data_IF_623773475634
#
_entry.id   IF_623773475634
#
_cell.length_a   1.000
_cell.length_b   1.000
_cell.length_c   1.000
_cell.angle_alpha   90.00
_cell.angle_beta   90.00
_cell.angle_gamma   90.00
#
_symmetry.space_group_name_H-M   'P 1'
#
loop_
_entity.id
_entity.type
_entity.pdbx_description
1 polymer ?
#
# COMPACT_ATOMS: atom_id res chain seq x y z
N UNK A 1 15.71 -4.88 6.14
CA UNK A 1 14.78 -5.83 6.52
C UNK A 1 14.88 -7.35 6.50
N UNK A 2 14.90 -8.15 5.45
CA UNK A 2 15.36 -9.34 5.25
C UNK A 2 16.35 -9.86 5.92
N UNK A 3 17.24 -9.38 5.85
CA UNK A 3 19.03 -9.58 6.67
C UNK A 3 18.42 -9.53 7.83
N UNK A 4 17.43 -9.19 8.72
CA UNK A 4 17.61 -9.05 9.87
C UNK A 4 16.32 -10.38 10.57
N UNK A 5 16.24 -10.60 9.68
CA UNK A 5 14.83 -11.81 9.77
C UNK A 5 13.58 -11.57 10.17
N UNK A 6 12.84 -10.12 9.49
CA UNK A 6 11.96 -9.39 9.13
C UNK A 6 11.28 -10.12 8.23
N UNK A 7 10.03 -11.09 8.42
CA UNK A 7 9.22 -11.62 7.21
C UNK A 7 8.35 -10.90 6.32
N UNK A 8 7.80 -9.75 7.35
CA UNK A 8 6.82 -8.72 6.64
C UNK A 8 6.56 -7.30 7.57
N UNK A 9 5.94 -6.70 6.73
CA UNK A 9 5.91 -5.02 7.06
C UNK A 9 4.52 -4.45 6.57
N UNK A 10 4.64 -3.67 7.59
CA UNK A 10 3.23 -2.63 7.42
C UNK A 10 3.50 -1.37 6.67
N UNK A 11 3.22 -0.99 5.59
CA UNK A 11 3.61 0.46 4.73
C UNK A 11 2.42 1.43 4.26
N UNK A 12 2.71 2.52 4.85
CA UNK A 12 1.59 3.65 4.95
C UNK A 12 2.22 4.90 4.06
N UNK A 13 2.01 4.82 2.49
CA UNK A 13 3.18 5.70 1.72
C UNK A 13 2.40 5.83 0.32
N UNK A 14 3.28 6.78 -1.15
CA UNK A 14 2.73 6.66 -1.83
C UNK A 14 3.29 5.47 -2.68
N UNK A 15 2.22 6.00 -3.92
CA UNK A 15 3.27 4.85 -5.33
C UNK A 15 2.76 3.48 -4.78
N UNK A 16 1.77 2.91 -4.01
CA UNK A 16 1.73 1.71 -3.55
C UNK A 16 1.63 0.87 -4.76
N UNK A 17 1.06 0.98 -5.89
CA UNK A 17 1.12 0.05 -6.84
C UNK A 17 2.57 -0.53 -7.52
N UNK A 18 3.56 0.60 -6.97
CA UNK A 18 5.05 -0.04 -7.16
C UNK A 18 5.66 -1.15 -5.92
N UNK A 19 5.08 -0.61 -5.06
CA UNK A 19 5.78 -0.86 -3.65
C UNK A 19 4.86 -2.32 -3.55
N UNK A 20 3.38 -2.71 -3.69
CA UNK A 20 3.26 -3.95 -3.83
C UNK A 20 4.22 -4.99 -5.11
N UNK A 21 4.13 -4.55 -6.08
CA UNK A 21 5.16 -5.13 -7.33
C UNK A 21 6.15 -5.57 -6.58
N UNK A 22 7.18 -4.68 -5.76
CA UNK A 22 8.32 -4.80 -5.54
C UNK A 22 8.07 -6.10 -4.01
N UNK A 23 6.92 -5.76 -3.02
CA UNK A 23 6.51 -6.96 -2.37
C UNK A 23 6.19 -8.03 -2.61
N UNK A 24 5.78 -8.29 -3.72
CA UNK A 24 5.42 -9.59 -4.29
C UNK A 24 6.84 -10.33 -5.14
N UNK A 25 7.62 -9.47 -5.80
CA UNK A 25 9.19 -10.11 -6.13
C UNK A 25 9.97 -10.27 -5.28
N UNK A 26 9.93 -9.53 -3.73
CA UNK A 26 10.68 -9.95 -2.61
C UNK A 26 10.39 -11.24 -2.17
N UNK A 27 9.37 -12.06 -2.24
CA UNK A 27 8.57 -12.49 -1.23
C UNK A 27 8.24 -12.70 -0.26
N UNK A 28 8.10 -10.60 -0.04
CA UNK A 28 7.41 -10.58 1.57
C UNK A 28 6.34 -10.83 1.81
N UNK A 29 5.93 -10.19 2.86
CA UNK A 29 4.78 -10.53 3.59
C UNK A 29 4.32 -8.54 3.73
N UNK A 30 2.93 -7.87 3.11
CA UNK A 30 2.95 -6.48 3.50
C UNK A 30 1.54 -7.07 3.85
N UNK A 31 1.36 -5.25 4.65
CA UNK A 31 0.10 -4.55 4.97
C UNK A 31 0.36 -3.21 4.37
N UNK A 32 -0.43 -2.99 2.91
CA UNK A 32 0.10 -1.76 2.08
C UNK A 32 -1.43 -0.95 2.71
N UNK A 33 -0.79 0.66 2.64
CA UNK A 33 -1.99 1.38 3.12
C UNK A 33 -1.23 2.46 2.09
N UNK A 34 -2.79 2.87 1.31
CA UNK A 34 -2.12 4.69 0.51
C UNK A 34 -2.34 5.58 1.44
N UNK A 35 -1.62 6.31 1.49
CA UNK A 35 -1.75 7.59 2.56
C UNK A 35 -2.58 8.30 2.00
N UNK A 36 -3.73 8.87 2.59
CA UNK A 36 -4.64 10.13 2.09
C UNK A 36 -4.39 10.84 3.05
N UNK A 37 -4.52 11.87 2.78
CA UNK A 37 -4.91 13.56 2.82
C UNK A 37 -6.00 14.31 3.36
N UNK A 38 -6.65 13.91 2.42
CA UNK A 38 -8.36 14.30 2.16
C UNK A 38 -8.38 15.62 1.81
N UNK A 39 -7.57 16.18 1.44
CA UNK A 39 -6.75 17.55 0.54
C UNK A 39 -8.02 17.60 -0.68
N UNK A 40 -8.10 16.93 -1.33
CA UNK A 40 -8.39 16.55 -2.83
C UNK A 40 -7.61 15.86 -3.87
N UNK A 41 -8.20 15.43 -4.79
CA UNK A 41 -7.42 14.16 -5.68
C UNK A 41 -6.27 15.07 -6.18
N UNK A 42 -6.58 15.91 -6.85
CA UNK A 42 -5.25 16.91 -7.55
C UNK A 42 -4.22 17.72 -6.63
N UNK A 43 -4.43 17.39 -5.42
CA UNK A 43 -3.44 17.90 -3.74
C UNK A 43 -3.23 16.49 -3.13
N UNK A 44 -3.52 15.55 -3.88
CA UNK A 44 -3.14 14.44 -2.62
C UNK A 44 -1.58 13.92 -3.09
N UNK A 45 -0.79 13.28 -2.52
CA UNK A 45 0.56 13.11 -2.83
C UNK A 45 0.39 11.65 -3.33
N UNK A 46 1.18 11.84 -4.33
CA UNK A 46 0.92 10.31 -5.43
C UNK A 46 -0.21 10.65 -6.21
N UNK A 47 -1.15 12.01 -6.30
CA UNK A 47 -1.90 12.26 -7.33
C UNK A 47 -3.18 11.13 -7.26
N UNK A 48 -3.40 10.35 -6.17
CA UNK A 48 -4.38 9.31 -5.69
C UNK A 48 -5.22 9.60 -5.07
N UNK A 49 -6.80 9.70 -5.12
CA UNK A 49 -7.91 9.84 -4.14
C UNK A 49 -8.48 8.92 -3.64
N UNK A 50 -9.49 9.15 -2.76
CA UNK A 50 -10.65 7.50 -2.40
C UNK A 50 -10.53 6.75 -3.07
N UNK A 51 -11.23 6.84 -4.15
CA UNK A 51 -11.70 6.11 -5.41
C UNK A 51 -10.45 5.36 -5.86
N UNK A 52 -8.98 6.27 -6.03
CA UNK A 52 -7.90 5.16 -6.44
C UNK A 52 -7.61 4.50 -5.26
N UNK A 53 -7.33 4.58 -4.37
CA UNK A 53 -7.33 3.87 -3.15
C UNK A 53 -7.88 2.97 -2.79
N UNK A 54 -9.22 3.09 -2.78
CA UNK A 54 -10.55 1.77 -3.26
C UNK A 54 -9.60 0.94 -4.16
N UNK A 55 -9.74 1.65 -5.44
CA UNK A 55 -9.24 0.29 -6.59
C UNK A 55 -8.27 -0.14 -6.31
N UNK A 56 -6.85 0.13 -6.16
CA UNK A 56 -5.58 -0.32 -5.42
C UNK A 56 -5.83 -1.29 -4.37
N UNK A 57 -6.82 -1.05 -2.79
CA UNK A 57 -7.14 -2.40 -2.11
C UNK A 57 -8.18 -3.44 -3.12
N UNK A 58 -9.09 -2.87 -4.03
CA UNK A 58 -9.51 -4.04 -4.74
C UNK A 58 -8.47 -5.15 -5.68
N UNK A 59 -7.32 -4.21 -6.30
CA UNK A 59 -6.75 -5.18 -7.00
C UNK A 59 -5.90 -5.86 -5.79
N UNK A 60 -4.99 -5.53 -5.10
CA UNK A 60 -4.08 -5.91 -4.57
C UNK A 60 -4.03 -6.59 -3.33
N UNK A 61 -5.31 -6.62 -2.47
CA UNK A 61 -6.12 -6.92 -1.29
C UNK A 61 -5.88 -8.54 -1.56
N UNK A 62 -4.91 -9.50 -1.34
CA UNK A 62 -4.77 -11.19 -1.04
C UNK A 62 -3.88 -11.62 -2.48
N UNK A 63 -3.53 -10.51 -3.12
CA UNK A 63 -2.20 -10.65 -3.95
C UNK A 63 -1.06 -11.37 -3.52
N UNK A 64 -0.28 -12.13 -4.37
CA UNK A 64 0.79 -12.68 -4.07
C UNK A 64 1.07 -13.78 -3.06
N UNK A 65 -0.04 -14.99 -3.45
CA UNK A 65 -0.66 -15.97 -2.95
C UNK A 65 -1.05 -15.62 -1.38
N UNK A 66 -1.83 -14.16 -1.09
CA UNK A 66 -1.80 -13.87 0.21
C UNK A 66 -1.38 -13.16 1.05
N UNK A 67 -0.13 -13.04 0.49
CA UNK A 67 0.90 -12.22 1.16
C UNK A 67 1.13 -10.64 1.06
N UNK A 68 0.50 -10.25 0.53
CA UNK A 68 -0.29 -8.97 0.27
C UNK A 68 -1.74 -8.58 0.89
N UNK A 69 -1.86 -7.81 1.75
CA UNK A 69 -3.22 -7.18 2.23
C UNK A 69 -3.22 -5.60 2.32
N UNK A 70 -4.06 -4.85 2.25
CA UNK A 70 -4.57 -3.69 2.04
C UNK A 70 -5.41 -2.82 2.59
N UNK A 71 -5.48 -2.05 3.49
CA UNK A 71 -6.38 -1.40 4.15
C UNK A 71 -6.10 0.09 4.08
N UNK A 72 -7.55 0.95 4.54
CA UNK A 72 -7.46 2.77 4.24
C UNK A 72 -6.40 3.47 5.19
N UNK A 73 -5.63 4.37 4.74
CA UNK A 73 -4.41 4.87 5.29
C UNK A 73 -4.70 6.51 4.84
N UNK A 74 -5.48 6.83 6.52
CA UNK A 74 -5.90 8.13 6.97
C UNK A 74 -4.36 8.51 7.19
N UNK A 75 -3.88 9.34 6.97
CA UNK A 75 -2.61 10.30 7.42
C UNK A 75 -2.75 10.05 9.10
N UNK A 76 -3.74 11.27 9.15
CA UNK A 76 -4.16 11.50 10.71
C UNK A 76 -5.81 11.90 10.57
N UNK A 77 -6.02 12.21 12.03
CA UNK A 77 -7.82 12.52 12.45
C UNK A 77 -7.92 14.03 11.29
#
# INVERSE_FOLDING_TARGET
MIRCGIVGFADHYFWMHQVARVVAEAGMKALLAWCQFGLGAEQEVGGAGLEDTVAFIREWNGAADGRIRCALGPHSP
#
